data_IF_006802262815
#
_entry.id   IF_006802262815
#
_cell.length_a   1.000
_cell.length_b   1.000
_cell.length_c   1.000
_cell.angle_alpha   90.00
_cell.angle_beta   90.00
_cell.angle_gamma   90.00
#
_symmetry.space_group_name_H-M   'P 1'
#
loop_
_entity.id
_entity.type
_entity.pdbx_description
1 polymer ?
#
# COMPACT_ATOMS: atom_id res chain seq x y z
N UNK A 1 -28.20 14.31 -30.36
CA UNK A 1 -27.95 14.25 -29.15
C UNK A 1 -26.00 13.96 -28.98
N UNK A 2 -25.27 14.44 -28.25
CA UNK A 2 -23.99 14.35 -27.85
C UNK A 2 -24.03 13.12 -26.58
N UNK A 3 -23.58 12.54 -27.12
CA UNK A 3 -23.53 11.35 -25.67
C UNK A 3 -22.87 11.82 -24.30
N UNK A 4 -23.25 11.67 -23.03
CA UNK A 4 -22.39 12.81 -22.01
C UNK A 4 -20.52 12.30 -21.92
N UNK A 5 -19.83 13.05 -21.14
CA UNK A 5 -18.71 12.74 -21.16
C UNK A 5 -18.19 11.33 -20.07
N UNK A 6 -17.47 10.55 -20.99
CA UNK A 6 -16.35 9.42 -20.06
C UNK A 6 -16.61 9.30 -18.49
N UNK A 7 -17.19 8.32 -18.52
CA UNK A 7 -17.11 7.28 -17.55
C UNK A 7 -15.63 6.53 -17.80
N UNK A 8 -14.30 7.02 -17.33
CA UNK A 8 -13.59 6.66 -17.47
C UNK A 8 -13.13 5.21 -17.12
N UNK A 9 -13.90 4.10 -17.75
CA UNK A 9 -13.55 2.74 -17.29
C UNK A 9 -12.20 2.33 -16.92
N UNK A 10 -12.05 1.39 -15.96
CA UNK A 10 -10.40 1.51 -15.29
C UNK A 10 -10.09 0.58 -16.47
N UNK A 11 -8.53 1.90 -17.05
CA UNK A 11 -7.81 1.17 -17.93
C UNK A 11 -7.17 -0.65 -17.24
N UNK A 12 -8.11 -1.21 -17.58
CA UNK A 12 -7.02 -2.54 -17.41
C UNK A 12 -5.94 -2.66 -18.20
N UNK A 13 -4.76 -2.36 -18.12
CA UNK A 13 -3.38 -2.11 -18.98
C UNK A 13 -3.07 -3.49 -18.50
N UNK A 14 -3.53 -4.71 -19.16
CA UNK A 14 -3.17 -6.27 -18.63
C UNK A 14 -1.18 -6.04 -19.14
N UNK A 15 -0.62 -6.41 -17.45
CA UNK A 15 0.72 -6.15 -17.28
C UNK A 15 1.29 -6.99 -18.81
N UNK A 16 2.03 -6.28 -20.16
CA UNK A 16 2.51 -6.44 -20.90
C UNK A 16 4.03 -7.44 -20.07
N UNK A 17 4.57 -8.52 -21.22
CA UNK A 17 5.76 -9.61 -21.15
C UNK A 17 7.10 -8.04 -20.92
N UNK A 18 7.55 -8.04 -19.79
CA UNK A 18 8.95 -6.95 -19.81
C UNK A 18 8.56 -6.11 -19.01
N UNK A 19 7.00 -5.48 -18.58
CA UNK A 19 6.97 -4.57 -18.12
C UNK A 19 6.29 -4.32 -16.43
N UNK A 20 6.52 -3.05 -15.86
CA UNK A 20 6.08 -3.30 -14.59
C UNK A 20 4.01 -2.64 -14.97
N UNK A 21 3.25 -3.25 -13.79
CA UNK A 21 2.11 -3.26 -13.16
C UNK A 21 2.10 -1.60 -12.41
N UNK A 22 1.47 -0.92 -12.38
CA UNK A 22 1.17 0.53 -11.62
C UNK A 22 -0.83 0.77 -11.84
N UNK A 23 -0.55 0.56 -10.31
CA UNK A 23 -2.23 0.27 -9.82
C UNK A 23 -2.49 1.66 -9.16
N UNK A 24 -3.47 2.73 -9.74
CA UNK A 24 -3.66 3.71 -9.19
C UNK A 24 -4.83 3.91 -8.67
N UNK A 25 -6.04 2.73 -8.90
CA UNK A 25 -7.20 2.85 -8.87
C UNK A 25 -7.69 3.39 -7.19
N UNK A 26 -8.90 3.13 -6.59
CA UNK A 26 -9.24 3.25 -5.67
C UNK A 26 -9.48 1.70 -5.28
N UNK A 27 -9.43 1.60 -3.57
CA UNK A 27 -9.10 0.63 -2.68
C UNK A 27 -9.93 -0.71 -3.31
N UNK A 28 -11.04 -1.01 -3.27
CA UNK A 28 -11.78 -1.85 -3.65
C UNK A 28 -11.69 -2.72 -5.02
N UNK A 29 -11.28 -1.59 -6.16
CA UNK A 29 -10.68 -1.88 -7.69
C UNK A 29 -9.62 -2.36 -7.83
N UNK A 30 -8.66 -1.20 -6.76
CA UNK A 30 -7.20 -2.40 -6.92
C UNK A 30 -7.24 -3.99 -5.91
N UNK A 31 -8.33 -4.14 -4.70
CA UNK A 31 -7.63 -5.29 -4.45
C UNK A 31 -8.56 -6.32 -5.22
N UNK A 32 -9.31 -6.17 -5.94
CA UNK A 32 -10.35 -7.21 -6.79
C UNK A 32 -9.38 -7.78 -7.97
N UNK A 33 -9.16 -6.47 -8.37
CA UNK A 33 -8.29 -6.77 -9.58
C UNK A 33 -6.45 -7.24 -9.09
N UNK A 34 -5.87 -7.46 -8.31
CA UNK A 34 -4.68 -7.89 -7.43
C UNK A 34 -5.12 -9.22 -6.94
N UNK A 35 -6.66 -9.38 -6.53
CA UNK A 35 -6.99 -10.58 -6.24
C UNK A 35 -7.21 -11.80 -7.39
N UNK A 36 -7.67 -11.25 -8.79
CA UNK A 36 -7.34 -11.77 -9.79
C UNK A 36 -6.15 -12.33 -10.18
N UNK A 37 -5.48 -11.10 -10.75
CA UNK A 37 -4.23 -11.29 -11.22
C UNK A 37 -3.54 -12.54 -10.53
N UNK A 38 -3.33 -12.27 -8.67
CA UNK A 38 -2.88 -13.48 -8.09
C UNK A 38 -3.14 -14.90 -8.40
N UNK A 39 -4.39 -14.82 -8.87
CA UNK A 39 -5.02 -16.65 -9.05
C UNK A 39 -5.10 -16.89 -10.47
N UNK A 40 -4.72 -16.37 -11.70
CA UNK A 40 -4.89 -16.12 -12.60
C UNK A 40 -3.37 -16.27 -13.48
N UNK A 41 -2.32 -16.48 -12.94
CA UNK A 41 -1.08 -16.59 -13.38
C UNK A 41 -0.92 -15.77 -14.50
N UNK A 42 -1.60 -14.99 -15.20
CA UNK A 42 -1.18 -14.41 -15.92
C UNK A 42 -0.43 -12.81 -15.84
N UNK A 43 0.76 -12.81 -17.19
CA UNK A 43 1.29 -11.89 -17.08
C UNK A 43 1.66 -10.88 -15.61
N UNK A 44 2.30 -11.57 -14.50
CA UNK A 44 3.36 -10.92 -13.77
C UNK A 44 3.89 -10.29 -14.44
N UNK A 45 3.99 -9.21 -13.84
CA UNK A 45 4.82 -8.25 -14.28
C UNK A 45 6.61 -8.37 -14.29
N UNK A 46 7.16 -8.76 -14.50
CA UNK A 46 8.38 -9.07 -14.34
C UNK A 46 9.46 -7.77 -14.06
N UNK A 47 9.06 -6.74 -13.95
CA UNK A 47 9.40 -5.45 -13.20
C UNK A 47 9.06 -4.87 -12.11
N UNK A 48 7.97 -6.11 -11.68
CA UNK A 48 7.23 -5.41 -10.22
C UNK A 48 5.87 -5.23 -10.44
N UNK A 49 4.86 -4.63 -9.33
CA UNK A 49 4.00 -4.09 -9.30
C UNK A 49 4.08 -3.15 -8.43
N UNK A 50 3.95 -1.87 -9.07
CA UNK A 50 3.76 -0.08 -8.02
C UNK A 50 2.57 0.08 -7.40
N UNK A 51 1.88 0.31 -6.54
CA UNK A 51 1.11 0.71 -5.69
C UNK A 51 1.07 2.14 -5.25
N UNK A 52 -0.25 3.31 -5.73
CA UNK A 52 -0.30 4.51 -5.32
C UNK A 52 -0.46 4.25 -4.19
N UNK A 53 0.49 5.58 -3.33
CA UNK A 53 1.33 5.24 -1.68
C UNK A 53 -0.41 5.12 -0.90
N UNK A 54 -1.40 5.97 -1.36
CA UNK A 54 -2.85 5.71 -0.84
C UNK A 54 -3.31 4.39 -0.60
N UNK A 55 -3.25 3.22 -1.53
CA UNK A 55 -3.61 2.07 -1.69
C UNK A 55 -2.42 1.12 -0.64
N UNK A 56 -2.02 1.82 0.15
CA UNK A 56 -1.29 0.98 1.30
C UNK A 56 -2.27 0.60 2.57
N UNK A 57 -2.56 -0.64 2.47
CA UNK A 57 -3.24 -1.37 3.85
C UNK A 57 -4.14 -2.91 3.18
N UNK A 58 -4.89 -3.50 4.36
CA UNK A 58 -5.09 -4.58 4.44
C UNK A 58 -5.54 -5.23 3.01
N UNK A 59 -7.07 -5.05 2.27
CA UNK A 59 -7.34 -5.18 1.58
C UNK A 59 -6.43 -5.84 -0.37
N UNK A 60 -5.26 -4.46 -0.42
CA UNK A 60 -4.18 -4.78 -0.96
C UNK A 60 -3.27 -5.27 -0.65
N UNK A 61 -2.68 -5.27 0.60
CA UNK A 61 -1.57 -5.98 0.70
C UNK A 61 -1.98 -8.21 0.98
N UNK A 62 -3.20 -8.02 1.62
CA UNK A 62 -4.02 -9.60 1.02
C UNK A 62 -3.66 -10.19 -0.11
N UNK A 63 -3.33 -9.65 -1.22
CA UNK A 63 -3.23 -9.95 -2.29
C UNK A 63 -2.41 -11.12 -2.43
N UNK A 64 -1.42 -11.59 -2.20
CA UNK A 64 -0.62 -11.94 -2.34
C UNK A 64 0.46 -11.76 -3.25
N UNK A 65 0.27 -10.69 -4.26
CA UNK A 65 1.51 -10.10 -4.71
C UNK A 65 2.44 -9.06 -4.07
N UNK A 66 3.59 -9.37 -3.90
CA UNK A 66 4.81 -8.71 -3.97
C UNK A 66 4.80 -7.10 -4.77
N UNK A 67 4.42 -6.25 -3.77
CA UNK A 67 4.06 -4.70 -4.49
C UNK A 67 5.38 -3.92 -3.73
N UNK A 68 5.59 -2.75 -4.24
CA UNK A 68 6.51 -1.72 -4.24
C UNK A 68 5.76 -0.34 -4.15
N UNK A 69 5.73 0.06 -3.01
CA UNK A 69 5.13 1.35 -2.58
C UNK A 69 5.68 2.71 -2.20
N UNK A 70 5.63 3.42 -3.16
CA UNK A 70 6.61 5.19 -2.95
C UNK A 70 6.33 5.41 -1.88
N UNK A 71 6.56 5.77 -0.89
CA UNK A 71 6.21 6.85 0.30
C UNK A 71 7.25 7.81 0.70
N UNK A 72 6.45 8.72 1.39
CA UNK A 72 7.30 9.61 1.56
C UNK A 72 7.56 10.10 3.42
N UNK A 73 7.23 9.10 3.85
CA UNK A 73 7.65 8.49 5.31
C UNK A 73 8.44 7.22 5.46
N UNK A 74 8.62 7.24 6.59
CA UNK A 74 9.38 5.71 7.06
C UNK A 74 8.11 4.91 7.91
N UNK A 75 7.49 3.75 7.20
CA UNK A 75 6.66 3.65 8.46
C UNK A 75 7.35 2.64 9.70
N UNK A 76 8.26 2.50 9.79
CA UNK A 76 8.83 1.94 10.94
C UNK A 76 9.27 3.21 12.53
N UNK A 77 9.13 5.02 11.79
CA UNK A 77 9.67 5.41 12.54
C UNK A 77 8.21 5.90 13.42
N UNK A 78 8.66 6.51 14.70
CA UNK A 78 7.78 6.71 15.42
C UNK A 78 6.32 7.06 15.45
N UNK A 79 6.73 8.85 14.30
CA UNK A 79 5.21 9.26 13.93
C UNK A 79 4.21 8.55 13.44
N UNK A 80 4.42 7.64 12.13
CA UNK A 80 3.89 6.82 11.60
C UNK A 80 3.25 5.52 12.91
N UNK A 81 4.38 5.19 13.42
CA UNK A 81 3.77 4.07 14.35
C UNK A 81 2.66 4.92 15.29
N UNK A 82 2.71 5.93 16.17
CA UNK A 82 2.15 6.54 16.84
C UNK A 82 0.44 6.93 16.26
N UNK A 83 0.60 6.47 14.90
CA UNK A 83 -1.05 6.89 14.37
C UNK A 83 -1.19 5.49 13.67
N UNK A 84 -0.66 4.53 13.45
CA UNK A 84 -1.73 3.31 13.14
C UNK A 84 -2.21 2.61 14.61
N UNK A 85 -0.97 2.80 15.66
CA UNK A 85 -1.61 2.41 17.11
C UNK A 85 -2.94 3.46 17.28
N UNK A 86 -2.74 4.64 17.14
CA UNK A 86 -4.03 5.28 17.28
C UNK A 86 -5.30 5.10 16.67
N UNK A 87 -5.17 4.52 15.47
CA UNK A 87 -6.28 4.03 14.69
C UNK A 87 -6.59 2.37 14.84
N UNK A 88 -5.63 1.57 15.43
CA UNK A 88 -6.58 0.31 16.25
C UNK A 88 -6.81 0.57 17.31
N UNK A 89 -6.15 1.65 18.33
CA UNK A 89 -7.03 1.67 19.58
C UNK A 89 -8.71 2.25 18.88
N UNK A 90 -8.30 3.11 18.00
CA UNK A 90 -10.40 4.11 17.85
C UNK A 90 -11.08 3.36 17.10
N UNK A 91 -10.89 2.61 15.97
CA UNK A 91 -11.46 1.59 15.12
C UNK A 91 -11.71 0.21 15.53
N UNK A 92 -11.32 -0.11 16.17
CA UNK A 92 -11.24 -1.79 16.73
C UNK A 92 -10.26 -2.43 15.79
N UNK A 93 -8.54 -2.09 15.53
CA UNK A 93 -8.33 -2.80 14.76
C UNK A 93 -8.34 -2.34 13.33
N UNK A 94 -8.94 -1.53 12.78
CA UNK A 94 -8.99 -1.26 11.55
C UNK A 94 -7.12 -0.95 10.99
N UNK A 95 -6.84 -1.11 9.59
CA UNK A 95 -5.17 -1.29 9.39
C UNK A 95 -5.47 0.21 9.37
N UNK A 96 -4.29 1.42 9.50
CA UNK A 96 -3.67 2.12 8.98
C UNK A 96 -3.72 2.00 7.12
N UNK A 97 -3.70 3.64 6.61
CA UNK A 97 -4.09 3.95 5.65
C UNK A 97 -2.77 5.01 5.61
N UNK A 98 -2.13 5.23 3.91
CA UNK A 98 -1.25 6.03 4.01
C UNK A 98 -1.88 7.43 3.95
N UNK A 99 -2.65 7.48 3.44
CA UNK A 99 -3.98 8.70 3.37
C UNK A 99 -4.33 9.12 4.66
N UNK A 100 -4.67 8.53 5.19
CA UNK A 100 -4.87 8.62 6.92
C UNK A 100 -4.15 9.39 7.79
N UNK A 101 -3.16 8.90 7.85
CA UNK A 101 -1.81 9.10 8.15
C UNK A 101 -1.57 11.21 7.72
N UNK A 102 -1.49 11.16 5.97
CA UNK A 102 -1.46 12.48 6.02
C UNK A 102 -2.91 13.38 6.24
N UNK A 103 -3.74 12.57 6.66
CA UNK A 103 -5.00 13.61 7.09
C UNK A 103 -5.43 13.30 8.41
N UNK A 104 -4.15 12.99 9.16
CA UNK A 104 -3.63 12.62 10.64
C UNK A 104 -2.49 14.20 10.97
N UNK A 105 -1.75 14.17 10.34
CA UNK A 105 -0.71 14.68 10.48
C UNK A 105 -1.40 16.49 10.02
N UNK A 106 -2.12 16.62 8.92
CA UNK A 106 -2.64 17.63 8.42
C UNK A 106 -3.67 17.97 9.62
N UNK A 107 -4.42 17.35 10.45
CA UNK A 107 -5.12 17.86 11.41
C UNK A 107 -4.19 18.39 12.71
N UNK A 108 -2.88 17.81 12.94
CA UNK A 108 -2.15 18.63 13.58
C UNK A 108 -1.37 19.61 13.28
N UNK A 109 -1.33 20.42 12.36
CA UNK A 109 -1.02 21.33 11.29
C UNK A 109 0.55 20.73 10.62
N UNK A 110 0.79 19.24 10.19
CA UNK A 110 1.80 19.38 9.71
C UNK A 110 1.39 18.47 8.92
N UNK A 111 2.65 17.91 7.70
CA UNK A 111 2.53 17.46 6.72
C UNK A 111 3.17 16.06 6.37
N UNK A 112 3.17 15.30 5.82
CA UNK A 112 4.21 14.06 4.98
C UNK A 112 4.84 14.73 4.21
N UNK A 113 6.48 14.99 5.18
CA UNK A 113 7.30 15.80 4.60
C UNK A 113 8.84 14.48 4.45
N UNK A 114 9.29 14.63 3.44
CA UNK A 114 10.35 13.32 2.93
C UNK A 114 10.89 13.18 1.93
N UNK A 115 11.93 13.09 1.19
CA UNK A 115 12.02 12.08 -0.54
C UNK A 115 11.39 11.20 -0.35
N UNK A 116 10.71 10.72 -1.29
CA UNK A 116 10.22 9.42 -1.48
C UNK A 116 11.02 8.55 -1.66
N UNK A 117 10.85 7.39 -0.93
CA UNK A 117 11.51 6.04 -0.95
C UNK A 117 10.44 4.75 -1.58
N UNK A 118 11.29 3.75 -1.64
CA UNK A 118 10.30 2.46 -2.49
C UNK A 118 10.40 1.61 -0.91
N UNK A 119 9.16 0.97 -0.96
CA UNK A 119 9.05 0.04 0.54
C UNK A 119 8.44 -1.40 -0.17
N UNK A 120 8.83 -2.16 0.01
CA UNK A 120 8.28 -3.87 -0.57
C UNK A 120 7.30 -4.04 0.85
N UNK A 121 6.32 -4.35 0.49
CA UNK A 121 5.25 -4.84 1.46
C UNK A 121 5.24 -6.54 0.93
N UNK A 122 5.44 -7.95 1.98
CA UNK A 122 5.46 -9.02 2.19
C UNK A 122 4.49 -9.62 3.20
N UNK A 123 3.69 -10.63 2.87
CA UNK A 123 3.57 -11.69 4.13
C UNK A 123 4.17 -12.47 4.15
N UNK A 124 4.42 -12.52 6.28
CA UNK A 124 5.51 -13.68 6.49
C UNK A 124 4.06 -15.04 6.67
N UNK A 125 4.58 -15.95 6.24
CA UNK A 125 3.21 -16.97 6.15
C UNK A 125 3.25 -17.87 7.35
N UNK A 126 4.48 -17.74 8.73
CA UNK A 126 5.14 -18.28 9.93
C UNK A 126 4.89 -16.85 10.48
N UNK A 127 4.05 -17.10 11.45
CA UNK A 127 5.11 -15.86 12.81
C UNK A 127 4.83 -16.60 14.01
N UNK A 128 5.57 -17.00 15.17
CA UNK A 128 5.45 -17.64 16.21
C UNK A 128 4.02 -16.67 17.20
N UNK A 129 3.46 -17.43 17.67
CA UNK A 129 2.19 -16.56 18.73
C UNK A 129 3.02 -15.65 19.45
N UNK A 130 4.23 -15.95 20.01
CA UNK A 130 4.68 -14.76 21.00
C UNK A 130 5.04 -13.65 20.30
N UNK A 131 4.74 -13.35 18.81
CA UNK A 131 4.64 -12.07 17.81
C UNK A 131 4.02 -11.43 18.14
N UNK A 132 2.50 -11.95 18.16
CA UNK A 132 1.45 -11.56 17.40
C UNK A 132 0.82 -10.52 18.79
N UNK A 133 1.32 -10.51 19.38
CA UNK A 133 0.60 -9.62 20.90
C UNK A 133 1.08 -8.32 20.79
N UNK A 134 2.53 -7.75 19.76
CA UNK A 134 3.46 -6.65 19.86
C UNK A 134 3.08 -6.07 18.58
N UNK A 135 1.98 -6.69 17.82
CA UNK A 135 1.46 -5.87 16.75
C UNK A 135 0.25 -4.81 16.64
N UNK A 136 -0.10 -4.47 17.04
CA UNK A 136 -1.15 -3.54 17.69
C UNK A 136 -0.55 -1.87 17.06
N UNK A 137 -0.91 -1.67 16.07
CA UNK A 137 -0.57 -0.40 15.45
C UNK A 137 0.38 -0.40 13.91
N UNK A 138 1.13 -1.71 14.07
CA UNK A 138 1.53 -2.36 12.69
C UNK A 138 0.94 -1.61 11.34
N UNK A 139 1.47 -1.46 10.47
CA UNK A 139 1.06 -1.26 9.10
C UNK A 139 0.82 -2.05 8.21
N UNK A 140 1.28 -3.15 8.45
CA UNK A 140 0.97 -4.59 8.06
C UNK A 140 1.09 -5.73 8.86
N UNK A 141 0.21 -5.95 9.53
CA UNK A 141 -0.56 -7.25 10.27
C UNK A 141 0.01 -8.29 9.43
N UNK A 142 0.29 -9.21 10.12
CA UNK A 142 0.86 -11.02 10.03
C UNK A 142 2.26 -10.76 8.60
N UNK A 143 2.08 -9.37 8.48
CA UNK A 143 3.88 -9.35 7.30
C UNK A 143 4.70 -7.82 7.63
N UNK A 144 5.39 -7.73 6.81
CA UNK A 144 6.68 -6.45 6.82
C UNK A 144 6.13 -5.43 5.69
N UNK A 145 7.05 -4.34 5.92
CA UNK A 145 6.94 -3.02 4.87
C UNK A 145 8.77 -2.29 5.16
N UNK A 146 9.41 -3.52 4.27
CA UNK A 146 10.52 -3.00 4.29
C UNK A 146 11.24 -2.09 3.29
N UNK A 147 12.26 -1.35 3.71
CA UNK A 147 13.08 -0.29 2.63
C UNK A 147 13.44 -1.20 1.73
N UNK A 148 13.57 -0.60 -0.01
CA UNK A 148 13.94 -1.28 -0.93
C UNK A 148 15.02 -0.83 -1.64
N UNK A 149 14.72 0.73 -1.69
CA UNK A 149 15.47 1.76 -2.06
C UNK A 149 16.45 2.64 -1.07
N UNK A 150 17.47 3.50 -0.65
CA UNK A 150 17.48 4.66 -0.08
C UNK A 150 16.44 6.21 -0.81
N UNK A 151 16.87 7.43 -0.47
CA UNK A 151 15.79 8.40 -0.60
C UNK A 151 15.79 7.92 -2.21
N UNK A 152 15.24 8.42 -2.99
CA UNK A 152 14.47 8.72 -4.32
C UNK A 152 15.12 10.14 -4.59
N UNK A 153 15.74 10.57 -5.66
CA UNK A 153 16.19 12.12 -5.63
C UNK A 153 15.60 12.31 -7.00
N UNK A 154 14.74 13.59 -7.25
CA UNK A 154 14.26 14.38 -8.02
C UNK A 154 15.49 14.85 -8.93
N UNK A 155 15.37 14.08 -10.16
CA UNK A 155 16.30 14.17 -11.21
C UNK A 155 16.19 15.73 -11.61
#
# INVERSE_FOLDING_TARGET
>A
GQPPPGTASPSSARPRKGGALVVTAGWSTAASTLAHLARSHEARATAGTYLAPWLLGAPVLKSGLAGFFPLRFNPHEVAPLQYAATVSARFHGEPPTAAGYAGWLAAKGSAVAGPPQLYAASHVAYMPVEATSHHAGSWLPDGTVTPVTGPLRES
#
